data_IF_052228658192
#
_entry.id   IF_052228658192
#
_cell.length_a   1.000
_cell.length_b   1.000
_cell.length_c   1.000
_cell.angle_alpha   90.00
_cell.angle_beta   90.00
_cell.angle_gamma   90.00
#
_symmetry.space_group_name_H-M   'P 1'
#
loop_
_entity.id
_entity.type
_entity.pdbx_description
1 polymer ?
#
# COMPACT_ATOMS: atom_id res chain seq x y z
N UNK A 1 5.19 13.92 35.88
CA UNK A 1 4.73 12.48 35.10
C UNK A 1 4.17 12.99 33.37
N UNK A 2 4.80 14.27 32.98
CA UNK A 2 4.24 14.32 31.65
C UNK A 2 5.23 14.91 30.55
N UNK A 3 6.31 14.45 30.62
CA UNK A 3 7.66 14.57 29.64
C UNK A 3 8.19 13.19 28.61
N UNK A 4 7.24 11.90 28.96
CA UNK A 4 7.84 10.65 28.54
C UNK A 4 7.10 10.47 26.89
N UNK A 5 6.01 11.05 27.19
CA UNK A 5 4.89 10.43 25.73
C UNK A 5 5.13 11.27 24.70
N UNK A 6 5.63 12.43 24.46
CA UNK A 6 6.00 12.94 22.81
C UNK A 6 6.89 12.70 22.47
N UNK A 7 8.19 11.70 23.10
CA UNK A 7 9.48 11.08 22.87
C UNK A 7 8.59 10.15 21.68
N UNK A 8 8.06 9.21 21.96
CA UNK A 8 7.32 7.92 21.67
C UNK A 8 6.83 8.19 20.16
N UNK A 9 6.31 9.33 20.42
CA UNK A 9 5.08 9.51 18.77
C UNK A 9 6.18 10.32 17.88
N UNK A 10 7.23 10.77 18.22
CA UNK A 10 8.16 11.14 17.05
C UNK A 10 8.76 10.44 16.57
N UNK A 11 9.42 9.04 17.60
CA UNK A 11 10.20 7.79 16.55
C UNK A 11 9.49 7.35 15.63
N UNK A 12 7.98 6.95 16.11
CA UNK A 12 7.05 6.24 15.39
C UNK A 12 6.53 7.26 13.90
N UNK A 13 6.77 8.48 13.58
CA UNK A 13 6.42 9.13 12.68
C UNK A 13 7.78 9.52 11.56
N UNK A 14 9.18 8.96 12.38
CA UNK A 14 10.31 8.95 11.64
C UNK A 14 11.58 8.06 11.55
N UNK A 15 11.47 7.26 12.42
CA UNK A 15 12.73 6.60 12.73
C UNK A 15 12.37 4.88 13.26
N UNK A 16 12.01 4.09 11.92
CA UNK A 16 12.81 2.47 12.20
C UNK A 16 13.83 2.71 10.78
N UNK A 17 15.07 2.25 11.25
CA UNK A 17 16.32 2.11 10.06
C UNK A 17 16.44 0.90 9.81
N UNK A 18 15.93 0.08 10.64
CA UNK A 18 15.89 -1.41 10.62
C UNK A 18 14.95 -2.52 9.45
N UNK A 19 14.48 -1.78 8.78
CA UNK A 19 13.73 -1.99 6.96
C UNK A 19 14.38 -1.51 5.80
N UNK A 20 14.64 -0.68 6.07
CA UNK A 20 14.96 0.69 4.74
C UNK A 20 16.37 0.42 4.00
N UNK A 21 17.22 -0.66 4.12
CA UNK A 21 18.19 -0.71 3.60
C UNK A 21 18.34 -2.23 2.61
N UNK A 22 17.29 -2.52 1.47
CA UNK A 22 17.30 -3.14 0.53
C UNK A 22 16.58 -2.77 -0.57
N UNK A 23 16.32 -1.74 -0.70
CA UNK A 23 14.91 -1.14 -1.67
C UNK A 23 15.63 -0.08 -2.32
N UNK A 24 16.89 -0.09 -2.93
CA UNK A 24 17.60 0.67 -3.87
C UNK A 24 18.81 -0.27 -4.67
N UNK A 25 17.67 0.23 -5.97
CA UNK A 25 18.41 -1.12 -6.54
C UNK A 25 18.41 -2.73 -6.70
N UNK A 26 17.38 -3.04 -7.26
CA UNK A 26 17.23 -4.67 -7.95
C UNK A 26 15.09 -4.69 -8.21
N UNK A 27 14.87 -4.68 -9.65
CA UNK A 27 13.82 -4.95 -10.26
C UNK A 27 14.18 -6.80 -10.37
N UNK A 28 14.01 -7.46 -9.79
CA UNK A 28 14.53 -9.05 -10.10
C UNK A 28 14.92 -9.73 -8.61
N UNK A 29 13.84 -10.45 -8.44
CA UNK A 29 14.74 -11.46 -7.72
C UNK A 29 15.45 -11.20 -6.58
N UNK A 30 15.15 -11.02 -5.33
CA UNK A 30 15.84 -10.47 -3.90
C UNK A 30 16.26 -11.93 -3.12
N UNK A 31 16.87 -13.32 -4.32
CA UNK A 31 16.56 -14.32 -3.91
C UNK A 31 18.47 -14.84 -4.12
N UNK A 32 19.11 -14.19 -5.26
CA UNK A 32 20.20 -14.16 -5.63
C UNK A 32 21.51 -13.72 -4.77
N UNK A 33 21.48 -12.69 -3.97
CA UNK A 33 22.77 -12.11 -3.85
C UNK A 33 22.88 -12.12 -2.20
N UNK A 34 22.15 -13.36 -1.31
CA UNK A 34 22.50 -14.09 -0.07
C UNK A 34 23.96 -15.12 -0.40
N UNK A 35 23.44 -15.61 -1.83
CA UNK A 35 25.27 -16.69 -2.06
C UNK A 35 26.38 -16.12 -1.77
N UNK A 36 26.82 -15.10 -1.89
CA UNK A 36 28.44 -14.31 -1.94
C UNK A 36 28.88 -14.57 -0.74
N UNK A 37 28.44 -14.87 1.06
CA UNK A 37 29.44 -14.35 2.09
C UNK A 37 29.26 -15.58 2.97
N UNK A 38 29.23 -16.75 2.67
CA UNK A 38 29.30 -18.04 4.14
C UNK A 38 30.47 -19.02 2.94
N UNK A 39 31.31 -19.23 3.73
CA UNK A 39 31.85 -20.64 3.56
C UNK A 39 31.02 -21.56 3.80
N UNK A 40 30.94 -22.61 3.06
CA UNK A 40 30.25 -24.07 2.67
C UNK A 40 30.07 -24.95 4.80
N UNK A 41 28.38 -25.05 4.72
CA UNK A 41 28.04 -25.89 5.35
C UNK A 41 26.40 -26.29 5.13
N UNK A 42 26.40 -27.47 4.72
CA UNK A 42 24.50 -27.94 4.43
C UNK A 42 23.84 -28.12 5.24
N UNK A 43 22.80 -27.56 5.40
CA UNK A 43 21.12 -27.89 5.02
C UNK A 43 20.29 -27.23 5.25
N UNK A 44 20.50 -26.04 5.86
CA UNK A 44 19.11 -24.85 5.26
C UNK A 44 19.09 -24.34 4.29
N UNK A 45 19.73 -24.76 3.32
CA UNK A 45 19.03 -24.24 1.84
C UNK A 45 17.88 -24.53 0.87
N UNK A 46 17.71 -26.05 1.58
CA UNK A 46 16.65 -26.15 0.70
C UNK A 46 14.70 -26.03 2.02
N UNK A 47 15.46 -25.82 3.37
CA UNK A 47 14.09 -25.34 3.58
C UNK A 47 14.22 -24.00 3.81
N UNK A 48 14.91 -22.88 3.31
CA UNK A 48 14.16 -21.54 2.99
C UNK A 48 14.75 -21.20 1.29
N UNK A 49 14.81 -22.14 0.38
CA UNK A 49 13.81 -22.23 -0.77
C UNK A 49 12.74 -22.77 -1.17
N UNK A 50 12.21 -23.56 -0.40
CA UNK A 50 10.82 -24.34 -0.43
C UNK A 50 9.78 -23.23 -0.05
N UNK A 51 10.23 -22.40 1.67
CA UNK A 51 9.92 -21.31 1.77
C UNK A 51 9.32 -20.48 0.62
N UNK A 52 10.36 -19.63 0.49
CA UNK A 52 10.07 -18.98 -0.91
C UNK A 52 9.59 -19.55 -1.85
N UNK A 53 9.48 -20.21 -2.32
CA UNK A 53 8.35 -21.16 -3.45
C UNK A 53 7.20 -21.18 -2.89
N UNK A 54 6.83 -21.78 -1.70
CA UNK A 54 5.25 -21.87 -1.02
C UNK A 54 4.87 -20.32 -0.86
N UNK A 55 5.35 -18.82 -0.38
CA UNK A 55 5.04 -18.10 -0.15
C UNK A 55 5.48 -17.17 -1.68
N UNK A 56 5.49 -17.56 -2.77
CA UNK A 56 5.20 -16.92 -4.08
C UNK A 56 4.37 -18.03 -4.86
N UNK A 57 4.30 -18.97 -4.66
CA UNK A 57 2.42 -19.91 -4.83
C UNK A 57 1.39 -19.00 -3.98
N UNK A 58 1.36 -19.02 -2.78
CA UNK A 58 0.78 -18.18 -2.25
C UNK A 58 0.44 -16.59 -2.11
N UNK A 59 0.61 -15.85 -2.91
CA UNK A 59 1.02 -14.87 -3.35
C UNK A 59 0.31 -14.64 -4.70
N UNK A 60 0.83 -15.84 -5.71
CA UNK A 60 -0.44 -16.13 -6.60
C UNK A 60 -1.37 -16.90 -6.35
N UNK A 61 -2.19 -17.38 -5.32
CA UNK A 61 -3.70 -17.85 -5.31
C UNK A 61 -3.88 -16.55 -4.75
N UNK A 62 -3.22 -15.14 -3.77
CA UNK A 62 -3.97 -13.93 -3.58
C UNK A 62 -4.52 -13.23 -4.54
N UNK A 63 -3.45 -13.24 -5.62
CA UNK A 63 -3.35 -12.61 -6.68
C UNK A 63 -4.47 -12.74 -7.38
N UNK A 64 -5.04 -14.48 -7.88
CA UNK A 64 -5.80 -14.50 -8.66
C UNK A 64 -7.50 -14.46 -7.71
N UNK A 65 -7.24 -14.82 -6.34
CA UNK A 65 -8.71 -14.34 -5.86
C UNK A 65 -8.71 -13.03 -5.63
N UNK A 66 -7.75 -12.15 -5.61
CA UNK A 66 -8.17 -10.29 -5.79
C UNK A 66 -8.53 -10.26 -7.39
N UNK A 67 -8.52 -10.75 -8.15
CA UNK A 67 -8.96 -10.54 -9.32
C UNK A 67 -10.39 -11.01 -9.78
N UNK A 68 -10.08 -12.44 -9.35
CA UNK A 68 -11.89 -13.12 -10.08
C UNK A 68 -12.75 -13.26 -9.19
N UNK A 69 -12.36 -13.26 -7.29
CA UNK A 69 -13.76 -13.09 -7.06
C UNK A 69 -14.55 -11.92 -7.43
N UNK A 70 -15.78 -12.04 -7.32
CA UNK A 70 -16.51 -10.73 -7.52
C UNK A 70 -16.36 -9.47 -6.32
N UNK A 71 -17.42 -8.46 -6.55
CA UNK A 71 -16.87 -7.09 -5.85
C UNK A 71 -17.43 -7.81 -4.33
N UNK A 72 -18.30 -8.29 -4.01
CA UNK A 72 -18.70 -8.67 -2.62
C UNK A 72 -17.53 -9.76 -2.19
N UNK A 73 -17.29 -11.32 -3.07
CA UNK A 73 -16.04 -11.73 -2.06
C UNK A 73 -14.90 -11.09 -2.08
N UNK A 74 -14.25 -10.40 -2.90
CA UNK A 74 -13.02 -9.64 -3.01
C UNK A 74 -13.39 -8.70 -1.65
N UNK A 75 -14.27 -7.71 -1.43
CA UNK A 75 -14.16 -6.80 -0.44
C UNK A 75 -13.73 -7.16 0.72
N UNK A 76 -14.27 -8.75 1.10
CA UNK A 76 -14.54 -9.54 2.49
C UNK A 76 -12.93 -10.45 2.40
N UNK A 77 -12.48 -10.60 1.28
CA UNK A 77 -10.66 -11.33 1.18
C UNK A 77 -10.18 -9.81 1.33
N UNK A 78 -10.03 -8.98 1.12
CA UNK A 78 -9.17 -7.48 1.38
C UNK A 78 -9.68 -6.97 2.85
N UNK A 79 -11.30 -7.33 3.65
CA UNK A 79 -10.90 -7.21 4.56
C UNK A 79 -10.12 -7.93 5.60
N UNK A 80 -10.46 -9.22 5.76
CA UNK A 80 -9.61 -10.23 5.89
C UNK A 80 -7.89 -10.24 6.08
N UNK A 81 -7.48 -9.34 5.07
CA UNK A 81 -6.52 -9.18 5.17
C UNK A 81 -6.17 -8.35 6.04
N UNK A 82 -6.83 -7.26 6.18
CA UNK A 82 -6.73 -5.84 6.58
C UNK A 82 -6.92 -6.48 7.83
N UNK A 83 -7.62 -7.20 8.39
CA UNK A 83 -7.55 -7.60 9.88
C UNK A 83 -6.70 -8.24 10.48
N UNK A 84 -5.39 -8.18 10.01
CA UNK A 84 -4.35 -8.52 10.16
C UNK A 84 -3.33 -8.07 10.38
N UNK A 85 -3.56 -6.17 10.26
CA UNK A 85 -2.27 -5.27 10.38
C UNK A 85 -2.68 -4.58 11.64
N UNK A 86 -2.09 -5.22 12.82
CA UNK A 86 -2.45 -5.04 13.90
C UNK A 86 -0.80 -4.11 14.37
N UNK A 87 -0.62 -4.65 15.64
CA UNK A 87 0.97 -3.94 15.96
C UNK A 87 1.69 -4.77 15.67
N UNK A 88 3.03 -4.67 15.59
CA UNK A 88 4.38 -4.79 14.96
C UNK A 88 4.70 -6.83 15.34
N UNK A 89 4.42 -7.07 14.24
CA UNK A 89 4.63 -8.54 13.91
C UNK A 89 4.47 -9.35 12.62
N UNK A 90 4.90 -10.61 12.87
CA UNK A 90 5.22 -11.17 11.49
C UNK A 90 4.07 -10.88 10.42
N UNK A 91 3.09 -11.60 10.93
CA UNK A 91 2.09 -11.80 9.96
C UNK A 91 1.18 -10.03 9.35
N UNK A 92 1.47 -9.12 10.55
CA UNK A 92 1.19 -7.45 10.20
C UNK A 92 2.14 -6.94 9.38
N UNK A 93 3.56 -7.68 8.85
CA UNK A 93 4.76 -7.48 8.40
C UNK A 93 4.16 -8.00 6.74
N UNK A 94 3.73 -9.37 6.72
CA UNK A 94 3.58 -10.39 5.80
C UNK A 94 2.25 -9.68 4.94
N UNK A 95 1.26 -9.38 5.38
CA UNK A 95 -0.13 -9.07 5.01
C UNK A 95 0.25 -7.49 4.70
N UNK A 96 0.97 -6.67 5.23
CA UNK A 96 1.17 -5.34 4.55
C UNK A 96 2.34 -5.53 3.02
N UNK A 97 2.81 -6.31 2.84
CA UNK A 97 3.34 -6.60 1.81
C UNK A 97 2.49 -7.38 0.62
N UNK A 98 1.76 -8.57 1.15
CA UNK A 98 0.94 -8.71 0.47
C UNK A 98 -0.40 -7.76 0.07
N UNK A 99 -0.53 -7.15 0.53
CA UNK A 99 -1.77 -5.47 0.53
C UNK A 99 -0.85 -4.58 -0.77
N UNK A 100 0.71 -4.22 -0.34
CA UNK A 100 1.70 -3.66 -1.27
C UNK A 100 1.54 -4.34 -3.00
N UNK A 101 2.06 -5.42 -2.50
CA UNK A 101 1.78 -6.50 -3.72
C UNK A 101 0.71 -6.46 -4.82
N UNK A 102 -0.62 -6.74 -4.32
CA UNK A 102 -1.75 -6.50 -4.44
C UNK A 102 -1.55 -5.30 -5.46
N UNK A 103 -1.68 -4.06 -4.40
CA UNK A 103 -2.21 -2.73 -5.22
C UNK A 103 -0.64 -2.75 -6.17
N UNK A 104 0.55 -2.83 -6.74
CA UNK A 104 1.32 -3.28 -7.17
C UNK A 104 0.82 -3.32 -8.70
N UNK A 105 0.11 -4.56 -8.49
CA UNK A 105 0.81 -6.17 -9.61
C UNK A 105 -0.99 -5.91 -10.35
N UNK A 106 -2.13 -5.17 -9.48
CA UNK A 106 -3.13 -5.10 -10.06
C UNK A 106 -3.30 -4.76 -11.11
N UNK A 107 -3.80 -5.19 -12.59
CA UNK A 107 -3.90 -4.08 -13.58
C UNK A 107 -5.58 -3.78 -13.70
N UNK A 108 -6.35 -3.94 -12.85
CA UNK A 108 -7.52 -3.22 -12.96
C UNK A 108 -7.87 -2.39 -11.35
N UNK A 109 -8.27 -1.51 -12.09
CA UNK A 109 -8.29 0.35 -11.69
C UNK A 109 -8.95 -0.19 -10.54
N UNK A 110 -10.37 -1.26 -10.17
CA UNK A 110 -11.05 -1.55 -9.45
C UNK A 110 -10.67 -2.16 -7.97
N UNK A 111 -9.72 -2.88 -8.45
CA UNK A 111 -8.72 -3.76 -7.43
C UNK A 111 -8.35 -2.72 -6.53
N UNK A 112 -7.28 -1.62 -6.88
CA UNK A 112 -6.82 -0.67 -6.11
C UNK A 112 -7.69 0.29 -5.27
N UNK A 113 -8.49 0.27 -6.33
CA UNK A 113 -10.30 1.36 -5.54
C UNK A 113 -10.60 0.14 -4.25
N UNK A 114 -10.75 -0.66 -4.23
CA UNK A 114 -10.94 -2.00 -3.13
C UNK A 114 -10.25 -1.60 -1.78
N UNK A 115 -8.77 -2.05 -2.34
CA UNK A 115 -7.79 -2.10 -0.99
C UNK A 115 -8.03 -0.66 -0.59
N UNK A 116 -8.24 0.81 -1.20
CA UNK A 116 -7.92 1.89 -0.58
C UNK A 116 -9.58 1.96 -0.19
N UNK A 117 -10.43 1.75 0.04
CA UNK A 117 -11.51 1.59 0.58
C UNK A 117 -11.56 0.83 1.92
N UNK A 118 -11.31 -0.18 1.80
CA UNK A 118 -11.36 -1.11 2.86
C UNK A 118 -10.08 -0.85 4.05
N UNK A 119 -9.28 0.04 3.95
CA UNK A 119 -7.76 0.66 4.21
C UNK A 119 -8.65 2.12 4.72
N UNK A 120 -9.07 2.92 3.84
CA UNK A 120 -9.99 3.84 4.50
C UNK A 120 -10.94 3.91 5.31
N UNK A 121 -12.23 3.23 5.03
CA UNK A 121 -13.16 2.86 5.98
C UNK A 121 -12.37 2.21 7.43
N UNK A 122 -11.48 1.62 7.72
CA UNK A 122 -10.45 1.80 8.68
C UNK A 122 -10.57 2.81 9.38
N UNK A 123 -9.55 3.94 8.72
CA UNK A 123 -9.33 5.51 9.01
C UNK A 123 -9.97 6.21 9.37
N UNK A 124 -11.63 6.18 8.87
CA UNK A 124 -12.61 7.11 8.90
C UNK A 124 -12.99 6.70 10.62
N UNK A 125 -13.19 5.37 11.09
CA UNK A 125 -14.00 4.79 12.14
C UNK A 125 -13.41 5.97 13.42
N UNK A 126 -13.81 5.54 14.01
CA UNK A 126 -13.59 5.82 15.75
C UNK A 126 -11.92 5.28 16.25
N UNK A 127 -11.55 5.80 16.98
CA UNK A 127 -9.89 5.77 17.25
C UNK A 127 -10.05 4.99 18.61
N UNK A 128 -8.76 3.42 18.74
CA UNK A 128 -7.57 3.57 17.95
C UNK A 128 -7.44 3.17 17.02
N UNK A 129 -6.47 3.75 16.14
CA UNK A 129 -6.39 3.02 14.84
C UNK A 129 -5.10 1.92 14.69
N UNK A 130 -5.21 0.75 14.34
CA UNK A 130 -4.14 -0.29 14.38
C UNK A 130 -2.62 0.34 13.57
N UNK A 131 -1.70 0.10 14.70
CA UNK A 131 -0.07 0.33 14.22
C UNK A 131 0.15 0.16 12.40
N UNK A 132 -0.16 -1.43 12.32
CA UNK A 132 -0.45 -2.05 10.99
C UNK A 132 -1.00 -0.94 9.57
N UNK A 133 -1.76 -1.10 9.63
CA UNK A 133 -3.22 0.22 8.98
C UNK A 133 -2.47 1.31 8.70
N UNK A 134 -2.26 2.18 9.49
CA UNK A 134 -1.44 3.27 9.43
C UNK A 134 0.30 3.19 8.48
N UNK A 135 0.97 2.30 8.84
CA UNK A 135 2.35 1.47 8.72
C UNK A 135 1.49 1.44 6.96
N UNK A 136 1.38 0.58 6.73
CA UNK A 136 0.50 -0.46 5.04
C UNK A 136 0.35 1.25 4.82
N UNK A 137 -0.58 1.97 4.74
CA UNK A 137 -1.60 3.18 4.34
C UNK A 137 -0.37 3.96 3.83
N UNK A 138 0.70 4.28 4.72
CA UNK A 138 1.70 5.47 4.55
C UNK A 138 2.51 4.79 3.51
N UNK A 139 2.90 3.83 2.83
CA UNK A 139 3.30 3.00 2.16
C UNK A 139 3.25 3.14 0.83
N UNK A 140 1.57 2.85 0.74
CA UNK A 140 1.08 3.27 -0.28
C UNK A 140 1.16 4.54 -1.06
N UNK A 141 0.79 5.09 -0.37
CA UNK A 141 0.63 7.27 -0.35
C UNK A 141 2.03 8.00 -0.48
N UNK A 142 3.16 7.28 0.29
CA UNK A 142 4.55 7.97 -0.12
C UNK A 142 5.16 7.47 -0.88
N UNK A 143 5.44 5.85 -1.25
CA UNK A 143 5.90 5.28 -2.07
C UNK A 143 5.80 5.91 -3.54
N UNK A 144 6.65 6.31 -4.46
CA UNK A 144 6.07 6.63 -5.78
C UNK A 144 5.83 5.18 -6.86
N UNK A 145 6.36 4.63 -6.33
CA UNK A 145 6.19 2.90 -7.13
C UNK A 145 4.77 2.82 -7.49
N UNK A 146 4.08 3.09 -6.37
CA UNK A 146 2.29 2.99 -6.61
C UNK A 146 1.61 4.07 -7.15
N UNK A 147 2.03 4.95 -7.59
CA UNK A 147 1.79 6.03 -8.16
C UNK A 147 0.21 6.77 -8.10
N UNK A 148 0.04 6.58 -6.56
CA UNK A 148 -1.15 6.35 -6.05
C UNK A 148 -2.16 7.77 -6.28
N UNK A 149 -1.52 8.44 -6.21
CA UNK A 149 -2.23 10.14 -6.61
C UNK A 149 -2.64 10.51 -7.75
N UNK A 150 -2.49 9.55 -8.84
CA UNK A 150 -2.83 9.83 -10.13
C UNK A 150 -3.81 9.05 -10.54
N UNK A 151 -4.32 8.08 -9.85
CA UNK A 151 -5.62 7.02 -10.11
C UNK A 151 -6.94 7.84 -10.11
N UNK A 152 -7.22 7.68 -10.73
CA UNK A 152 -8.80 8.50 -11.07
C UNK A 152 -10.02 8.24 -9.66
N UNK A 153 -9.22 7.38 -8.84
CA UNK A 153 -10.39 7.22 -7.75
C UNK A 153 -10.10 8.20 -6.94
N UNK A 154 -9.38 8.75 -6.23
CA UNK A 154 -8.26 9.99 -5.31
C UNK A 154 -8.47 10.85 -5.78
N UNK A 155 -9.52 11.52 -6.66
CA UNK A 155 -9.94 12.50 -7.55
C UNK A 155 -11.50 12.47 -7.88
N UNK A 156 -12.28 11.29 -7.45
CA UNK A 156 -13.26 11.44 -8.02
C UNK A 156 -14.46 12.05 -7.40
N UNK A 157 -14.50 12.36 -5.80
CA UNK A 157 -14.76 13.15 -5.00
C UNK A 157 -14.43 14.16 -4.29
N UNK A 158 -14.62 15.66 -4.08
CA UNK A 158 -13.98 16.38 -3.05
C UNK A 158 -13.61 15.72 -1.64
N UNK A 159 -15.14 15.04 -0.94
CA UNK A 159 -14.81 14.28 -0.11
C UNK A 159 -13.75 13.81 0.50
N UNK A 160 -13.49 12.53 -0.63
CA UNK A 160 -13.04 11.65 -0.85
C UNK A 160 -11.51 12.09 -1.17
N UNK A 161 -11.28 13.04 -1.66
CA UNK A 161 -9.71 13.96 -1.73
C UNK A 161 -9.76 14.64 -0.58
N UNK A 162 -10.56 15.34 0.03
CA UNK A 162 -10.16 15.82 1.73
C UNK A 162 -10.22 14.53 2.38
N UNK A 163 -10.43 13.53 2.41
CA UNK A 163 -10.35 12.45 3.85
C UNK A 163 -8.96 12.17 3.21
N UNK A 164 -9.14 11.50 2.20
CA UNK A 164 -7.30 11.16 1.85
C UNK A 164 -5.84 12.04 2.36
N UNK A 165 -6.00 13.32 2.02
CA UNK A 165 -5.60 14.46 2.78
C UNK A 165 -5.72 14.54 3.77
N UNK A 166 -6.50 14.22 4.58
CA UNK A 166 -6.69 14.32 5.96
C UNK A 166 -6.10 13.00 6.40
N UNK A 167 -5.73 12.33 6.00
CA UNK A 167 -5.39 10.80 6.40
C UNK A 167 -3.77 11.14 6.64
N UNK A 168 -3.14 11.43 4.86
CA UNK A 168 -2.18 12.14 4.75
C UNK A 168 -1.33 12.48 5.43
N UNK A 169 -2.14 13.92 5.87
CA UNK A 169 -1.31 14.88 6.76
C UNK A 169 -1.18 14.49 8.22
N UNK A 170 -2.39 13.43 9.06
CA UNK A 170 -2.24 13.06 10.11
C UNK A 170 -1.02 11.74 10.52
N UNK A 171 -0.81 11.36 9.34
CA UNK A 171 0.54 10.39 9.05
C UNK A 171 1.59 11.27 8.33
N UNK A 172 2.04 12.32 9.04
CA UNK A 172 2.98 13.43 8.17
C UNK A 172 3.47 13.06 6.77
N UNK A 173 2.98 12.69 6.08
CA UNK A 173 3.32 12.41 4.44
C UNK A 173 3.97 13.41 3.62
N UNK A 174 4.37 14.02 2.81
CA UNK A 174 4.82 14.91 2.04
C UNK A 174 3.06 15.30 1.00
N UNK A 175 3.11 16.57 0.27
CA UNK A 175 2.14 16.68 -0.75
C UNK A 175 2.33 16.18 -1.79
N UNK A 176 1.13 15.35 -2.52
CA UNK A 176 0.99 14.70 -3.33
C UNK A 176 1.77 15.40 -4.88
N UNK A 177 2.49 14.81 -5.53
CA UNK A 177 3.12 15.37 -6.99
C UNK A 177 1.90 14.85 -7.64
N UNK A 178 1.15 15.78 -8.36
CA UNK A 178 -0.01 15.24 -9.38
C UNK A 178 0.91 15.58 -10.90
N UNK A 179 0.64 14.35 -12.03
CA UNK A 179 1.43 15.08 -13.20
C UNK A 179 0.16 15.53 -13.46
N UNK A 180 0.45 17.02 -13.53
CA UNK A 180 -0.30 17.82 -14.34
C UNK A 180 -0.46 17.62 -15.52
N UNK A 181 -2.02 16.65 -15.93
CA UNK A 181 -2.02 16.35 -17.07
C UNK A 181 -3.93 15.79 -16.94
N UNK A 182 -4.59 16.05 -17.88
CA UNK A 182 -6.18 15.68 -17.93
C UNK A 182 -7.07 16.15 -17.18
N UNK A 183 -6.78 17.46 -16.49
CA UNK A 183 -8.01 18.31 -16.36
C UNK A 183 -8.62 19.48 -17.64
N UNK A 184 -7.91 18.98 -18.61
CA UNK A 184 -8.10 20.40 -19.47
C UNK A 184 -8.62 20.13 -20.67
N UNK A 185 -9.43 18.82 -20.76
CA UNK A 185 -9.93 18.63 -22.18
C UNK A 185 -11.82 18.28 -21.64
N UNK A 186 -11.82 18.32 -20.55
CA UNK A 186 -13.59 18.42 -20.39
C UNK A 186 -14.53 20.04 -20.45
N UNK A 187 -13.42 21.01 -19.73
CA UNK A 187 -14.25 21.98 -19.68
C UNK A 187 -14.33 22.67 -21.03
N UNK A 188 -13.26 22.27 -21.83
CA UNK A 188 -12.87 22.98 -23.46
C UNK A 188 -14.16 22.66 -24.32
N UNK A 189 -14.57 21.40 -24.19
CA UNK A 189 -15.71 21.19 -25.07
C UNK A 189 -16.94 21.65 -24.68
N UNK A 190 -17.22 22.01 -23.72
CA UNK A 190 -18.61 22.33 -23.33
C UNK A 190 -18.87 23.84 -23.98
N UNK A 191 -18.05 24.68 -24.14
CA UNK A 191 -17.48 26.29 -23.98
C UNK A 191 -17.61 26.12 -25.83
N UNK A 192 -16.88 24.80 -26.56
CA UNK A 192 -16.66 24.96 -27.79
C UNK A 192 -18.10 24.81 -28.53
N UNK A 193 -19.17 23.83 -28.17
CA UNK A 193 -20.40 23.96 -28.75
C UNK A 193 -21.50 24.71 -28.31
N UNK A 194 -21.44 25.72 -27.72
CA UNK A 194 -21.94 27.13 -27.48
C UNK A 194 -21.78 28.13 -28.15
N UNK A 195 -20.84 27.82 -28.77
CA UNK A 195 -20.70 29.12 -29.68
C UNK A 195 -21.24 29.13 -31.40
N UNK A 196 -21.62 27.93 -31.52
CA UNK A 196 -22.36 27.32 -32.90
C UNK A 196 -23.93 27.48 -32.77
N UNK A 197 -24.33 27.82 -31.99
CA UNK A 197 -25.78 28.33 -31.99
C UNK A 197 -26.13 30.07 -32.40
#
# INVERSE_FOLDING_TARGET
MAHASRHWLRNLLFGYPEFRNTKNNESGYAASSLLGLLPQNISLSQSVKSNLSVNEAALDIFKTLATDLDPEGRYLFLNAIANQLRYPNSHTAYFSDILCCLFSDAQQVIVKEQITRVLLERLITEKPHPWGLLVTFSELVKNPKYNFWNHSFTRCAPEIQNLLENARRKLGCPKPVYEANVVSDVHLTIHAETSFL
#
